data_IF_867770164642
#
_entry.id   IF_867770164642
#
_cell.length_a   1.000
_cell.length_b   1.000
_cell.length_c   1.000
_cell.angle_alpha   90.00
_cell.angle_beta   90.00
_cell.angle_gamma   90.00
#
_symmetry.space_group_name_H-M   'P 1'
#
loop_
_entity.id
_entity.type
_entity.pdbx_description
1 polymer ?
#
# COMPACT_ATOMS: atom_id res chain seq x y z
N UNK A 1 8.90 -0.65 -25.44
CA UNK A 1 8.31 -0.39 -24.68
C UNK A 1 8.45 -1.34 -22.92
N UNK A 2 8.31 -2.32 -23.34
CA UNK A 2 7.99 -3.31 -21.94
C UNK A 2 9.63 -2.72 -20.96
N UNK A 3 10.84 -3.26 -21.96
CA UNK A 3 12.00 -3.64 -21.67
C UNK A 3 12.82 -2.34 -21.59
N UNK A 4 12.35 -0.82 -21.95
CA UNK A 4 13.05 -0.13 -21.82
C UNK A 4 12.27 0.66 -20.84
N UNK A 5 11.36 0.39 -20.22
CA UNK A 5 10.54 0.99 -19.04
C UNK A 5 11.39 0.19 -17.96
N UNK A 6 11.44 -1.48 -17.88
CA UNK A 6 12.14 -2.05 -17.23
C UNK A 6 13.91 -1.64 -17.00
N UNK A 7 14.11 -1.72 -17.89
CA UNK A 7 15.57 -0.51 -18.33
C UNK A 7 15.98 0.77 -17.15
N UNK A 8 15.01 1.59 -17.45
CA UNK A 8 14.65 2.59 -16.79
C UNK A 8 14.45 2.51 -15.47
N UNK A 9 13.60 1.18 -14.98
CA UNK A 9 13.56 1.39 -13.57
C UNK A 9 14.64 1.05 -12.46
N UNK A 10 15.48 0.14 -13.74
CA UNK A 10 16.30 -0.77 -13.21
C UNK A 10 17.46 0.45 -13.29
N UNK A 11 17.74 1.00 -13.52
CA UNK A 11 19.06 2.47 -13.86
C UNK A 11 18.59 3.17 -12.43
N UNK A 12 17.81 3.42 -12.02
CA UNK A 12 17.16 4.38 -11.30
C UNK A 12 17.61 3.43 -9.69
N UNK A 13 16.88 2.23 -9.55
CA UNK A 13 17.22 1.66 -8.15
C UNK A 13 19.02 0.80 -8.10
N UNK A 14 19.63 1.00 -9.17
CA UNK A 14 20.74 0.94 -9.12
C UNK A 14 21.42 1.72 -9.07
N UNK A 15 21.39 3.27 -9.13
CA UNK A 15 21.84 4.34 -8.96
C UNK A 15 21.80 5.08 -7.46
N UNK A 16 20.20 5.05 -7.02
CA UNK A 16 20.18 5.24 -5.42
C UNK A 16 20.43 4.31 -4.39
N UNK A 17 20.32 3.24 -4.95
CA UNK A 17 21.16 2.20 -3.96
C UNK A 17 22.63 1.58 -3.65
N UNK A 18 23.32 2.25 -4.71
CA UNK A 18 24.55 2.62 -4.98
C UNK A 18 25.38 0.65 -4.73
N UNK A 19 24.76 -0.13 -5.75
CA UNK A 19 24.43 -1.04 -5.57
C UNK A 19 26.03 -1.63 -6.49
N UNK A 20 27.09 -2.54 -5.91
CA UNK A 20 28.87 -2.15 -6.33
C UNK A 20 28.71 -2.78 -7.46
N UNK A 21 28.03 -3.77 -8.14
CA UNK A 21 28.34 -3.97 -9.84
C UNK A 21 27.37 -3.35 -10.69
N UNK A 22 26.76 -2.22 -10.39
CA UNK A 22 25.97 -1.49 -11.34
C UNK A 22 24.63 -2.07 -11.60
N UNK A 23 24.25 -3.14 -11.14
CA UNK A 23 23.32 -4.11 -11.46
C UNK A 23 22.50 -4.08 -10.48
N UNK A 24 21.45 -4.46 -10.70
CA UNK A 24 20.06 -4.82 -10.10
C UNK A 24 20.49 -6.32 -9.41
N UNK A 25 20.85 -7.10 -8.42
CA UNK A 25 20.76 -8.65 -8.08
C UNK A 25 19.79 -9.43 -9.37
N UNK A 26 20.10 -10.41 -9.49
CA UNK A 26 19.00 -11.12 -10.66
C UNK A 26 17.71 -12.06 -9.44
N UNK A 27 18.31 -12.25 -8.18
CA UNK A 27 17.26 -12.47 -7.17
C UNK A 27 15.91 -11.56 -7.03
N UNK A 28 16.08 -10.64 -7.74
CA UNK A 28 15.33 -8.87 -7.64
C UNK A 28 14.61 -8.68 -8.95
N UNK A 29 15.64 -8.69 -10.12
CA UNK A 29 15.39 -8.35 -11.30
C UNK A 29 14.20 -9.27 -11.92
N UNK A 30 13.51 -10.22 -11.06
CA UNK A 30 12.23 -10.96 -11.99
C UNK A 30 11.20 -10.60 -12.10
N UNK A 31 11.19 -9.44 -11.09
CA UNK A 31 9.61 -9.14 -10.76
C UNK A 31 8.62 -9.58 -9.82
N UNK A 32 9.25 -10.90 -8.77
CA UNK A 32 9.00 -11.58 -7.65
C UNK A 32 8.56 -10.57 -6.26
N UNK A 33 7.84 -10.77 -5.77
CA UNK A 33 7.23 -9.99 -4.43
C UNK A 33 8.56 -10.37 -3.45
N UNK A 34 9.00 -9.57 -2.39
CA UNK A 34 9.74 -10.14 -1.32
C UNK A 34 9.14 -9.85 0.13
N UNK A 35 9.24 -10.32 0.64
CA UNK A 35 9.03 -9.78 2.28
C UNK A 35 9.87 -8.44 2.94
N UNK A 36 9.46 -7.74 3.66
CA UNK A 36 10.08 -6.67 4.37
C UNK A 36 11.59 -7.41 4.83
N UNK A 37 11.78 -7.83 5.37
CA UNK A 37 12.78 -9.19 6.11
C UNK A 37 14.02 -9.24 4.21
N UNK A 38 13.06 -10.10 3.43
CA UNK A 38 13.98 -10.22 2.26
C UNK A 38 14.44 -8.97 1.73
N UNK A 39 13.68 -8.09 1.60
CA UNK A 39 14.05 -6.45 1.21
C UNK A 39 15.18 -5.89 2.00
N UNK A 40 15.24 -5.82 2.78
CA UNK A 40 16.12 -5.61 3.52
C UNK A 40 17.46 -6.30 3.73
N UNK A 41 17.91 -7.86 3.46
CA UNK A 41 18.86 -8.51 3.21
C UNK A 41 19.44 -8.25 1.82
N UNK A 42 18.52 -8.01 1.20
CA UNK A 42 18.80 -7.58 -0.18
C UNK A 42 19.27 -6.10 -0.41
N UNK A 43 19.32 -5.33 0.64
CA UNK A 43 19.52 -3.79 0.62
C UNK A 43 18.31 -2.94 -0.53
N UNK A 44 16.97 -3.84 -0.84
CA UNK A 44 16.13 -2.54 -1.30
C UNK A 44 15.50 -1.86 -0.62
N UNK A 45 15.61 -1.67 1.02
CA UNK A 45 15.60 -0.54 1.81
C UNK A 45 16.24 -0.70 3.10
N UNK A 46 16.13 0.50 3.81
CA UNK A 46 17.27 1.17 4.87
C UNK A 46 16.93 0.44 6.03
N UNK A 47 15.49 0.07 6.49
CA UNK A 47 15.42 -0.42 7.46
C UNK A 47 13.64 -1.36 7.72
N UNK A 48 13.80 -1.62 8.95
CA UNK A 48 12.12 -2.61 8.90
C UNK A 48 11.68 -2.05 10.32
N UNK A 49 10.38 -1.49 9.85
CA UNK A 49 9.49 -1.00 11.28
C UNK A 49 8.25 -0.63 11.02
N UNK A 50 7.09 -0.15 11.91
CA UNK A 50 6.22 0.23 11.79
C UNK A 50 6.39 1.82 10.95
N UNK A 51 5.25 2.69 11.00
CA UNK A 51 5.28 3.78 10.67
C UNK A 51 5.52 4.39 11.85
N UNK A 52 5.77 4.21 13.24
CA UNK A 52 5.74 5.01 14.37
C UNK A 52 7.39 5.02 14.17
N UNK A 53 7.96 3.81 13.99
CA UNK A 53 9.33 3.80 13.43
C UNK A 53 10.26 4.89 12.19
N UNK A 54 9.23 4.60 11.53
CA UNK A 54 10.28 5.51 10.36
C UNK A 54 9.29 7.14 10.72
N UNK A 55 8.62 7.48 11.43
CA UNK A 55 8.20 8.88 12.18
C UNK A 55 9.52 9.23 12.60
N UNK A 56 10.15 8.34 14.11
CA UNK A 56 10.87 8.54 14.32
C UNK A 56 12.64 8.78 13.57
N UNK A 57 12.80 8.21 12.82
CA UNK A 57 13.37 8.22 11.67
C UNK A 57 13.59 9.27 11.28
N UNK A 58 12.38 9.69 10.36
CA UNK A 58 12.22 11.29 9.78
C UNK A 58 12.75 12.20 10.59
N UNK A 59 12.45 12.15 11.97
CA UNK A 59 12.57 13.06 12.82
C UNK A 59 13.89 13.63 12.96
N UNK A 60 14.61 12.39 13.25
CA UNK A 60 15.82 12.58 13.87
C UNK A 60 16.96 13.18 12.43
N UNK A 61 16.66 12.64 11.34
CA UNK A 61 17.11 12.72 10.07
C UNK A 61 16.72 14.45 10.08
N UNK A 62 15.63 14.91 10.02
CA UNK A 62 14.96 16.51 9.69
C UNK A 62 15.71 17.00 11.22
N UNK A 63 16.37 17.01 12.05
CA UNK A 63 16.82 17.57 13.41
C UNK A 63 15.66 17.89 14.59
N UNK A 64 14.59 17.25 13.97
CA UNK A 64 13.42 18.10 14.73
C UNK A 64 13.02 17.26 16.30
N UNK A 65 12.33 18.43 16.89
CA UNK A 65 11.99 17.59 18.48
C UNK A 65 10.79 16.43 18.00
N UNK A 66 11.24 15.68 19.25
CA UNK A 66 10.35 14.20 19.39
C UNK A 66 8.86 14.38 19.38
N UNK A 67 8.68 15.67 19.77
CA UNK A 67 7.34 16.04 19.71
C UNK A 67 6.62 16.77 18.83
N UNK A 68 7.34 16.67 17.22
CA UNK A 68 6.99 17.37 16.47
C UNK A 68 5.86 16.81 15.81
N UNK A 69 4.88 17.79 15.44
CA UNK A 69 3.67 17.60 14.79
C UNK A 69 3.60 16.34 13.46
N UNK A 70 2.41 16.02 13.53
CA UNK A 70 2.34 14.94 12.20
C UNK A 70 0.96 15.12 11.45
N UNK A 71 1.07 15.92 10.53
CA UNK A 71 0.25 16.67 9.74
C UNK A 71 -0.12 15.59 8.67
N UNK A 72 -1.53 14.89 8.31
CA UNK A 72 -1.75 14.29 7.57
C UNK A 72 -3.31 14.71 6.74
N UNK A 73 -3.06 15.09 5.41
CA UNK A 73 -3.76 15.38 4.65
C UNK A 73 -4.80 14.61 3.87
N UNK A 74 -6.27 14.89 4.48
CA UNK A 74 -7.38 13.62 4.43
C UNK A 74 -8.40 14.81 3.47
N UNK A 75 -8.85 13.74 2.12
CA UNK A 75 -9.80 14.64 1.50
C UNK A 75 -10.94 14.91 2.30
N UNK A 76 -11.73 16.06 2.07
CA UNK A 76 -12.30 16.78 2.67
C UNK A 76 -13.71 15.98 2.13
N UNK A 77 -14.39 16.04 3.46
CA UNK A 77 -16.21 15.29 3.32
C UNK A 77 -16.84 16.60 2.42
N UNK A 78 -17.09 15.73 1.59
CA UNK A 78 -18.28 16.53 0.83
C UNK A 78 -19.32 16.13 0.50
N UNK A 79 -20.16 16.97 1.37
CA UNK A 79 -21.76 16.79 1.80
C UNK A 79 -22.77 16.44 0.12
N UNK A 80 -21.97 17.24 -0.81
CA UNK A 80 -22.59 17.09 -1.90
C UNK A 80 -22.71 15.32 -2.78
N UNK A 81 -21.96 14.77 -1.77
CA UNK A 81 -21.73 13.53 -2.04
C UNK A 81 -22.79 12.97 -1.61
N UNK A 82 -23.54 12.59 -0.46
CA UNK A 82 -24.36 12.62 -0.03
C UNK A 82 -25.83 12.97 -0.18
N UNK A 83 -25.86 14.46 -0.81
CA UNK A 83 -26.95 15.04 -1.79
C UNK A 83 -26.92 14.54 -2.76
N UNK A 84 -25.89 13.43 -3.87
CA UNK A 84 -26.48 13.13 -4.77
C UNK A 84 -26.78 11.59 -4.83
N UNK A 85 -26.91 10.80 -3.62
CA UNK A 85 -27.48 9.61 -3.17
C UNK A 85 -29.12 9.95 -3.07
N UNK A 86 -29.18 11.07 -2.33
CA UNK A 86 -30.65 11.47 -2.16
C UNK A 86 -31.11 11.97 -2.95
N UNK A 87 -30.30 12.62 -4.19
CA UNK A 87 -31.19 13.54 -5.17
C UNK A 87 -31.08 13.10 -6.41
N UNK A 88 -30.81 11.28 -6.45
CA UNK A 88 -31.33 10.26 -7.79
C UNK A 88 -32.98 10.37 -7.56
N UNK A 89 -33.56 11.25 -8.69
CA UNK A 89 -34.96 10.97 -9.14
C UNK A 89 -34.91 9.72 -9.82
N UNK A 90 -35.63 8.68 -9.06
CA UNK A 90 -36.07 7.54 -9.17
C UNK A 90 -37.12 7.00 -11.15
N UNK A 91 -36.10 6.64 -11.97
CA UNK A 91 -37.11 5.84 -12.85
C UNK A 91 -37.41 4.82 -11.53
N UNK A 92 -38.82 4.52 -12.58
CA UNK A 92 -39.42 3.33 -11.82
C UNK A 92 -38.53 2.02 -11.56
N UNK A 93 -38.63 1.89 -9.90
CA UNK A 93 -37.88 0.42 -9.09
C UNK A 93 -36.78 0.41 -9.40
N UNK A 94 -35.72 1.08 -8.18
CA UNK A 94 -34.62 0.40 -7.94
C UNK A 94 -35.42 -0.33 -6.20
N UNK A 95 -34.91 -1.50 -6.32
CA UNK A 95 -34.40 -2.61 -5.00
C UNK A 95 -33.43 -1.75 -4.63
N UNK A 96 -33.40 -0.61 -3.40
CA UNK A 96 -32.17 0.34 -2.68
C UNK A 96 -32.45 -1.20 -1.60
N UNK A 97 -30.86 -2.43 -1.78
CA UNK A 97 -30.28 -2.90 -1.25
C UNK A 97 -29.26 -2.67 -0.16
N UNK A 98 -29.81 -1.63 0.45
CA UNK A 98 -28.76 -0.87 1.82
C UNK A 98 -28.37 -2.58 2.42
N UNK A 99 -27.26 -2.93 1.83
CA UNK A 99 -26.01 -4.32 2.10
C UNK A 99 -25.53 -3.73 3.93
N UNK A 100 -26.20 -3.89 4.90
CA UNK A 100 -26.04 -3.62 6.40
C UNK A 100 -24.72 -4.55 6.73
N UNK A 101 -24.95 -5.93 5.75
CA UNK A 101 -23.79 -6.75 5.87
C UNK A 101 -22.92 -5.90 4.96
N UNK A 102 -21.05 -5.79 5.68
CA UNK A 102 -20.24 -6.11 4.64
C UNK A 102 -19.86 -6.32 3.43
N UNK A 103 -20.46 -5.86 1.80
CA UNK A 103 -20.51 -6.58 0.85
C UNK A 103 -19.30 -7.76 0.92
N UNK A 104 -18.85 -8.95 0.57
CA UNK A 104 -18.00 -10.23 0.99
C UNK A 104 -16.46 -9.65 1.60
N UNK A 105 -16.36 -10.29 2.90
CA UNK A 105 -14.78 -10.81 2.40
C UNK A 105 -14.23 -10.70 1.33
N UNK A 106 -13.45 -9.89 0.44
CA UNK A 106 -13.19 -10.49 -0.84
C UNK A 106 -11.54 -10.14 -0.63
N UNK A 107 -11.14 -11.51 -0.59
CA UNK A 107 -9.68 -11.55 -0.29
C UNK A 107 -9.02 -10.76 -1.51
N UNK A 108 -8.11 -10.07 -1.46
CA UNK A 108 -7.16 -9.25 -2.46
C UNK A 108 -6.16 -10.26 -2.77
N UNK A 109 -6.42 -10.68 -3.98
CA UNK A 109 -4.95 -11.22 -4.69
C UNK A 109 -3.87 -10.98 -4.11
N UNK A 110 -2.40 -11.74 -3.65
CA UNK A 110 -0.92 -11.40 -3.22
C UNK A 110 -0.89 -10.19 -2.16
N UNK A 111 -2.25 -10.36 -0.82
CA UNK A 111 -1.87 -10.03 0.75
C UNK A 111 -1.76 -11.83 1.01
N UNK A 112 -1.36 -11.45 2.26
CA UNK A 112 -0.78 -12.36 3.19
C UNK A 112 -2.22 -12.06 4.19
N UNK A 113 -3.17 -13.06 4.82
CA UNK A 113 -4.33 -13.34 5.80
C UNK A 113 -4.19 -14.22 6.86
N UNK A 114 -4.55 -13.70 8.11
CA UNK A 114 -4.49 -14.40 9.26
C UNK A 114 -6.15 -14.92 9.47
N UNK A 115 -6.11 -15.93 8.43
CA UNK A 115 -7.80 -16.29 8.80
C UNK A 115 -7.83 -17.69 9.76
N UNK A 116 -8.55 -17.32 10.31
CA UNK A 116 -9.35 -18.87 10.96
C UNK A 116 -10.45 -19.78 9.97
N UNK A 117 -9.69 -20.98 10.71
CA UNK A 117 -10.27 -21.89 9.83
C UNK A 117 -11.75 -21.84 9.89
N UNK A 118 -12.38 -21.50 11.02
CA UNK A 118 -14.13 -21.54 11.19
C UNK A 118 -14.89 -20.56 10.14
N UNK A 119 -14.20 -19.57 9.42
CA UNK A 119 -14.68 -19.13 8.74
C UNK A 119 -14.82 -19.14 7.24
N UNK A 120 -14.60 -20.63 7.16
CA UNK A 120 -15.02 -21.23 6.00
C UNK A 120 -15.49 -22.60 5.94
N UNK A 121 -15.96 -22.86 6.99
CA UNK A 121 -16.85 -24.08 6.98
C UNK A 121 -18.43 -23.48 7.22
N UNK A 122 -18.97 -23.85 6.22
CA UNK A 122 -20.11 -23.87 6.47
C UNK A 122 -20.93 -25.09 6.12
N UNK A 123 -21.20 -25.83 7.84
CA UNK A 123 -22.41 -26.64 7.25
C UNK A 123 -23.36 -26.44 6.29
#
# INVERSE_FOLDING_TARGET
MVAETFEKFSSIVVTERDFPDQKLPTEVADGRIVSGKQAFDLKLIDATGYLQDAIADAREIAKLPENAPVIRYNAPFHFSRLFRFLGQKQDTNPKVQVSLVPESFHLQAGKLYYLSTHLFFRQ
#
